data_IF_023000564960
#
_entry.id   IF_023000564960
#
_cell.length_a   1.000
_cell.length_b   1.000
_cell.length_c   1.000
_cell.angle_alpha   90.00
_cell.angle_beta   90.00
_cell.angle_gamma   90.00
#
_symmetry.space_group_name_H-M   'P 1'
#
loop_
_entity.id
_entity.type
_entity.pdbx_description
1 polymer ?
#
# COMPACT_ATOMS: atom_id res chain seq x y z
N UNK A 1 17.52 4.09 -30.30
CA UNK A 1 16.19 4.52 -29.22
C UNK A 1 15.85 2.86 -28.66
N UNK A 2 16.91 1.77 -28.19
CA UNK A 2 16.29 0.36 -27.95
C UNK A 2 16.77 0.41 -26.83
N UNK A 3 17.40 0.87 -25.99
CA UNK A 3 18.16 0.13 -24.96
C UNK A 3 17.27 1.08 -23.28
N UNK A 4 16.20 1.60 -23.28
CA UNK A 4 15.92 2.40 -22.52
C UNK A 4 14.40 1.02 -21.71
N UNK A 5 14.23 0.24 -22.52
CA UNK A 5 12.57 -0.80 -22.24
C UNK A 5 13.16 -1.60 -20.92
N UNK A 6 14.12 -1.98 -21.16
CA UNK A 6 14.64 -3.36 -20.02
C UNK A 6 15.29 -2.89 -18.56
N UNK A 7 15.43 -1.37 -18.24
CA UNK A 7 15.66 -0.97 -17.13
C UNK A 7 14.23 -0.73 -16.23
N UNK A 8 13.29 -0.73 -16.98
CA UNK A 8 12.32 -0.26 -16.17
C UNK A 8 11.11 -1.86 -15.29
N UNK A 9 11.78 -2.56 -16.10
CA UNK A 9 11.18 -3.91 -15.22
C UNK A 9 11.68 -4.23 -13.80
N UNK A 10 12.62 -3.56 -13.40
CA UNK A 10 13.69 -3.57 -12.29
C UNK A 10 12.60 -3.04 -10.67
N UNK A 11 12.11 -1.86 -11.26
CA UNK A 11 11.56 -1.57 -9.84
C UNK A 11 9.56 -1.71 -9.57
N UNK A 12 9.78 -2.92 -9.16
CA UNK A 12 8.41 -3.26 -8.62
C UNK A 12 8.57 -3.17 -7.45
N UNK A 13 8.25 -2.21 -7.43
CA UNK A 13 7.39 -2.28 -5.37
C UNK A 13 6.07 -2.44 -5.46
N UNK A 14 6.18 -3.82 -4.68
CA UNK A 14 4.94 -4.46 -4.28
C UNK A 14 4.37 -3.87 -3.75
N UNK A 15 3.43 -3.02 -3.83
CA UNK A 15 2.23 -2.01 -2.95
C UNK A 15 1.11 -3.20 -3.22
N UNK A 16 1.36 -3.94 -2.49
CA UNK A 16 0.13 -5.03 -2.13
C UNK A 16 -1.21 -4.08 -1.67
N UNK A 17 -1.85 -3.97 -2.89
CA UNK A 17 -3.35 -3.03 -2.29
C UNK A 17 -4.19 -3.44 -2.27
N UNK A 18 -4.61 -3.63 -1.05
CA UNK A 18 -6.59 -3.89 -0.68
C UNK A 18 -7.22 -2.91 -1.78
N UNK A 19 -7.87 -3.60 -2.58
CA UNK A 19 -9.08 -2.95 -3.40
C UNK A 19 -10.16 -3.73 -3.80
N UNK A 20 -11.20 -3.68 -3.25
CA UNK A 20 -12.74 -4.29 -3.25
C UNK A 20 -13.30 -4.92 -4.11
N UNK A 21 -14.49 -5.56 -3.71
CA UNK A 21 -15.60 -6.03 -4.24
C UNK A 21 -15.42 -7.66 -4.48
N UNK A 22 -16.02 -8.52 -4.13
CA UNK A 22 -17.38 -9.41 -3.50
C UNK A 22 -17.20 -10.95 -4.17
N UNK A 23 -17.37 -11.31 -2.77
CA UNK A 23 -18.06 -12.38 -2.89
C UNK A 23 -17.36 -14.09 -2.44
N UNK A 24 -17.75 -14.95 -1.66
CA UNK A 24 -18.37 -16.21 -1.27
C UNK A 24 -16.93 -17.26 -1.02
N UNK A 25 -16.44 -17.69 0.23
CA UNK A 25 -16.58 -18.72 0.80
C UNK A 25 -15.73 -19.61 0.15
N UNK A 26 -14.84 -20.56 1.23
CA UNK A 26 -14.36 -21.76 1.53
C UNK A 26 -13.71 -21.98 2.43
N UNK A 27 -14.10 -22.80 3.89
CA UNK A 27 -13.60 -22.87 4.89
C UNK A 27 -12.03 -23.84 5.02
N UNK A 28 -11.11 -23.50 5.67
CA UNK A 28 -10.29 -23.97 6.95
C UNK A 28 -8.59 -23.81 6.22
N UNK A 29 -8.01 -23.23 6.83
CA UNK A 29 -6.93 -23.44 7.26
C UNK A 29 -5.80 -22.62 8.67
N UNK A 30 -5.68 -23.54 9.64
CA UNK A 30 -5.20 -23.58 10.73
C UNK A 30 -3.61 -23.29 11.07
N UNK A 31 -3.22 -21.66 11.01
CA UNK A 31 -2.03 -21.39 11.39
C UNK A 31 -1.66 -20.68 12.32
N UNK A 32 -0.60 -21.21 13.00
CA UNK A 32 0.16 -20.72 14.39
C UNK A 32 -0.02 -19.21 14.14
N UNK A 33 -0.53 -18.56 15.08
CA UNK A 33 -0.24 -17.31 15.59
C UNK A 33 1.43 -16.36 15.13
N UNK A 34 2.36 -16.67 14.34
CA UNK A 34 3.64 -15.55 14.35
C UNK A 34 3.21 -14.15 13.81
N UNK A 35 3.27 -13.26 14.59
CA UNK A 35 3.03 -12.29 14.27
C UNK A 35 4.16 -11.81 13.30
N UNK A 36 4.32 -12.32 12.15
CA UNK A 36 5.60 -12.13 11.03
C UNK A 36 5.59 -10.52 10.58
N UNK A 37 6.84 -10.35 11.49
CA UNK A 37 7.21 -8.96 11.22
C UNK A 37 6.93 -7.70 11.47
N UNK A 38 5.62 -7.76 12.64
CA UNK A 38 5.05 -6.66 13.15
C UNK A 38 5.91 -6.38 14.77
N UNK A 39 5.81 -5.41 15.29
CA UNK A 39 6.44 -4.94 16.51
C UNK A 39 4.76 -5.47 17.81
N UNK A 40 4.50 -6.61 17.59
CA UNK A 40 4.11 -7.10 18.85
C UNK A 40 3.94 -6.26 20.22
N UNK A 41 5.13 -6.33 20.65
CA UNK A 41 5.69 -5.79 22.15
C UNK A 41 4.93 -4.48 21.89
N UNK A 42 4.67 -3.66 21.37
CA UNK A 42 4.26 -2.19 21.30
C UNK A 42 2.92 -2.58 21.32
N UNK A 43 2.46 -3.34 21.23
CA UNK A 43 0.70 -3.86 21.64
C UNK A 43 0.39 -4.56 23.16
N UNK A 44 1.29 -5.13 23.84
CA UNK A 44 1.20 -6.11 24.42
C UNK A 44 1.20 -4.98 25.82
N UNK A 45 1.96 -4.34 26.25
CA UNK A 45 1.89 -3.49 27.59
C UNK A 45 0.92 -2.66 27.59
N UNK A 46 -0.52 -2.57 26.57
CA UNK A 46 -1.60 -1.44 26.54
C UNK A 46 -2.71 -2.11 27.68
N UNK A 47 -3.35 -1.01 28.95
CA UNK A 47 -4.00 -1.34 30.11
C UNK A 47 -5.54 -1.47 29.26
N UNK A 48 -5.89 -2.97 29.58
CA UNK A 48 -7.13 -3.47 29.21
C UNK A 48 -8.38 -2.99 29.81
N UNK A 49 -9.30 -2.31 28.79
CA UNK A 49 -10.56 -1.96 29.51
C UNK A 49 -11.78 -3.17 29.29
N UNK A 50 -12.36 -3.61 30.21
CA UNK A 50 -13.56 -4.17 29.94
C UNK A 50 -14.42 -3.31 29.88
N UNK A 51 -15.23 -4.13 28.68
CA UNK A 51 -16.38 -3.44 28.02
C UNK A 51 -17.74 -3.87 28.34
N UNK A 52 -17.58 -4.96 30.00
CA UNK A 52 -19.01 -5.57 29.90
C UNK A 52 -19.48 -6.47 29.34
N UNK A 53 -19.14 -6.70 28.25
CA UNK A 53 -19.08 -8.10 27.18
C UNK A 53 -20.59 -7.67 26.18
N UNK A 54 -20.39 -6.37 26.11
CA UNK A 54 -20.93 -5.14 25.03
C UNK A 54 -20.34 -5.49 23.95
N UNK A 55 -21.11 -5.62 22.90
CA UNK A 55 -20.42 -5.52 21.61
C UNK A 55 -20.93 -4.61 20.99
N UNK A 56 -18.97 -4.04 20.23
CA UNK A 56 -19.01 -2.57 19.28
C UNK A 56 -19.16 -2.65 17.83
N UNK A 57 -20.08 -1.54 17.74
CA UNK A 57 -19.39 -1.68 15.97
C UNK A 57 -18.51 -0.57 15.26
N UNK A 58 -17.32 -1.33 14.87
CA UNK A 58 -16.22 -0.70 14.27
C UNK A 58 -16.22 -0.11 12.99
N UNK A 59 -17.08 1.18 12.98
CA UNK A 59 -16.97 2.11 11.61
C UNK A 59 -16.62 3.92 12.10
N UNK A 60 -16.02 4.43 11.38
CA UNK A 60 -15.21 5.22 10.83
C UNK A 60 -16.44 6.50 11.44
N UNK A 61 -16.44 7.65 11.73
CA UNK A 61 -17.28 8.57 12.04
C UNK A 61 -16.64 10.25 12.27
N UNK A 62 -17.69 10.64 11.21
CA UNK A 62 -17.06 12.02 10.05
C UNK A 62 -18.16 13.17 10.88
N UNK A 63 -17.38 14.08 11.11
CA UNK A 63 -18.23 15.28 11.42
C UNK A 63 -17.56 16.49 10.36
N UNK A 64 -18.55 17.10 9.59
CA UNK A 64 -18.13 18.35 8.78
C UNK A 64 -17.33 19.55 9.44
N UNK A 65 -16.41 20.09 9.34
CA UNK A 65 -15.19 20.88 9.63
C UNK A 65 -14.11 20.08 10.26
N UNK A 66 -14.06 18.09 11.06
CA UNK A 66 -13.15 17.99 11.33
C UNK A 66 -11.85 18.31 10.80
N UNK A 67 -10.67 18.36 11.09
CA UNK A 67 -9.85 18.11 10.56
C UNK A 67 -8.38 17.35 11.47
N UNK A 68 -8.07 16.32 10.93
CA UNK A 68 -6.74 15.17 11.79
C UNK A 68 -5.60 15.17 10.52
N UNK A 69 -4.33 14.34 11.39
CA UNK A 69 -3.87 14.55 10.27
C UNK A 69 -3.37 12.87 10.45
N UNK A 70 -2.67 12.05 9.56
CA UNK A 70 -2.09 10.82 9.73
C UNK A 70 -0.45 10.90 9.35
N UNK A 71 0.55 10.05 9.97
CA UNK A 71 1.56 9.77 9.22
C UNK A 71 2.12 8.35 8.63
N UNK A 72 1.49 8.53 7.65
CA UNK A 72 2.28 6.93 6.84
C UNK A 72 3.54 6.74 6.66
N UNK A 73 3.78 5.80 7.17
CA UNK A 73 5.36 4.96 6.86
C UNK A 73 5.50 3.81 6.26
N UNK A 74 6.21 3.86 4.80
CA UNK A 74 6.06 2.67 4.00
C UNK A 74 7.46 1.76 4.17
N UNK A 75 7.95 1.24 4.37
CA UNK A 75 9.17 0.56 4.16
C UNK A 75 9.20 -0.75 3.23
N UNK A 76 10.53 -0.97 2.59
CA UNK A 76 10.31 -2.03 1.98
C UNK A 76 11.89 -2.17 2.03
N UNK A 77 12.11 -3.65 1.95
CA UNK A 77 13.79 -3.96 2.20
C UNK A 77 13.52 -5.47 0.89
N UNK A 78 14.56 -5.36 -0.03
CA UNK A 78 14.54 -6.04 -1.51
C UNK A 78 15.82 -6.88 -1.55
N UNK A 79 15.71 -7.92 -1.45
CA UNK A 79 17.36 -8.77 -1.69
C UNK A 79 16.86 -9.63 -3.34
N UNK A 80 17.55 -9.14 -4.22
CA UNK A 80 17.40 -10.16 -5.73
C UNK A 80 18.76 -10.84 -5.79
N UNK A 81 18.43 -11.83 -6.47
CA UNK A 81 19.56 -12.47 -6.85
C UNK A 81 19.34 -12.92 -8.61
N UNK A 82 20.29 -12.94 -9.74
CA UNK A 82 20.30 -13.29 -10.74
C UNK A 82 21.15 -14.15 -10.80
N UNK A 83 20.81 -15.62 -11.32
CA UNK A 83 21.89 -16.69 -11.53
C UNK A 83 21.50 -17.18 -13.03
N UNK A 84 22.54 -16.67 -13.84
CA UNK A 84 23.02 -16.75 -15.58
C UNK A 84 24.38 -17.32 -15.31
N UNK A 85 25.28 -16.39 -16.54
CA UNK A 85 26.66 -17.31 -16.29
C UNK A 85 27.50 -16.64 -15.10
N UNK A 86 27.08 -16.00 -14.61
CA UNK A 86 27.72 -15.24 -13.05
C UNK A 86 26.36 -15.07 -12.58
N UNK A 87 26.57 -15.23 -11.05
CA UNK A 87 26.07 -14.40 -9.77
C UNK A 87 25.54 -13.19 -9.87
N UNK A 88 24.70 -12.50 -9.76
CA UNK A 88 24.06 -11.27 -9.64
C UNK A 88 23.60 -10.64 -8.77
N UNK A 89 23.96 -9.95 -7.49
CA UNK A 89 23.05 -9.62 -6.35
C UNK A 89 22.86 -8.29 -6.52
N UNK A 90 21.31 -7.63 -5.63
CA UNK A 90 20.97 -6.29 -5.36
C UNK A 90 20.13 -6.69 -4.44
N UNK A 91 20.39 -5.13 -3.55
CA UNK A 91 19.86 -5.01 -2.25
C UNK A 91 19.30 -3.80 -2.45
N UNK A 92 18.24 -3.42 -1.81
CA UNK A 92 17.29 -2.22 -1.45
C UNK A 92 16.66 -2.10 -0.12
N UNK A 93 16.76 -1.31 0.39
CA UNK A 93 16.39 -0.83 1.80
C UNK A 93 15.65 0.71 1.19
N UNK A 94 14.48 0.79 1.24
CA UNK A 94 13.70 2.25 1.01
C UNK A 94 12.66 1.88 2.08
N UNK A 95 12.60 3.53 2.62
CA UNK A 95 11.26 4.26 3.10
C UNK A 95 11.12 5.69 3.09
N UNK A 96 9.71 5.74 2.63
CA UNK A 96 9.08 6.58 2.65
C UNK A 96 8.01 6.99 3.42
N UNK A 97 8.06 8.07 4.08
CA UNK A 97 7.37 8.91 5.01
C UNK A 97 6.11 9.90 4.30
N UNK A 98 5.09 9.76 4.60
CA UNK A 98 4.09 11.04 4.47
C UNK A 98 3.17 11.43 5.31
N UNK A 99 3.20 12.48 5.53
CA UNK A 99 2.01 13.38 6.42
C UNK A 99 1.23 13.33 5.35
N UNK A 100 -0.53 12.91 6.13
CA UNK A 100 -1.84 13.65 5.16
C UNK A 100 -2.49 14.50 5.83
N UNK A 101 -3.05 15.41 5.36
CA UNK A 101 -4.00 16.16 6.39
C UNK A 101 -5.29 16.21 5.47
N UNK A 102 -6.34 15.93 6.58
CA UNK A 102 -7.26 15.72 5.85
C UNK A 102 -8.64 16.76 6.87
N UNK A 103 -9.60 17.19 6.19
CA UNK A 103 -10.72 18.26 6.41
C UNK A 103 -11.66 17.70 5.30
N UNK A 104 -12.67 17.29 6.59
CA UNK A 104 -14.33 17.00 6.28
C UNK A 104 -14.70 18.10 5.60
N UNK A 105 -15.06 17.91 4.39
CA UNK A 105 -15.86 19.15 3.44
C UNK A 105 -17.53 19.07 3.88
N UNK A 106 -17.92 18.00 3.60
CA UNK A 106 -19.41 17.43 4.29
C UNK A 106 -19.39 15.56 4.70
N UNK A 107 -20.63 15.93 4.99
CA UNK A 107 -21.08 14.35 5.59
C UNK A 107 -22.13 13.88 4.85
N UNK A 108 -22.56 12.45 4.10
CA UNK A 108 -23.47 12.55 3.51
C UNK A 108 -24.76 11.93 4.15
N UNK A 109 -26.02 11.17 3.56
CA UNK A 109 -26.79 10.68 4.60
C UNK A 109 -26.21 9.20 4.97
N UNK A 110 -25.32 8.37 4.85
CA UNK A 110 -24.67 7.59 5.01
C UNK A 110 -23.93 7.54 5.89
N UNK A 111 -23.53 8.74 6.64
CA UNK A 111 -22.48 9.15 7.33
C UNK A 111 -21.16 9.14 6.79
N UNK A 112 -20.73 8.78 5.21
CA UNK A 112 -19.71 8.74 4.91
C UNK A 112 -19.25 10.17 4.33
N UNK A 113 -17.59 10.50 4.30
CA UNK A 113 -17.63 11.83 4.15
C UNK A 113 -16.66 12.17 2.77
N UNK A 114 -16.82 13.37 2.43
CA UNK A 114 -16.49 13.86 1.28
C UNK A 114 -15.27 15.04 2.41
N UNK A 115 -13.99 14.35 1.54
CA UNK A 115 -12.68 15.10 2.47
C UNK A 115 -11.79 15.62 1.46
N UNK A 116 -11.04 16.83 1.75
CA UNK A 116 -9.97 16.97 0.97
C UNK A 116 -8.87 16.50 1.73
N UNK A 117 -8.19 16.31 1.13
CA UNK A 117 -6.83 15.55 1.74
C UNK A 117 -5.68 16.15 0.76
N UNK A 118 -4.84 16.86 1.75
CA UNK A 118 -3.64 17.52 1.11
C UNK A 118 -2.14 15.96 1.89
N UNK A 119 -1.44 15.75 0.86
CA UNK A 119 0.16 15.32 1.24
C UNK A 119 1.14 16.49 1.81
N UNK A 120 0.85 16.98 2.79
CA UNK A 120 1.82 18.22 3.20
C UNK A 120 3.65 17.97 3.37
N UNK A 121 3.85 16.85 3.45
CA UNK A 121 4.97 16.91 3.83
C UNK A 121 5.42 15.15 3.43
N UNK A 122 6.73 14.95 2.48
CA UNK A 122 7.24 13.55 2.12
C UNK A 122 8.73 13.14 2.53
N UNK A 123 9.05 12.28 2.67
CA UNK A 123 10.74 12.37 3.19
C UNK A 123 10.52 10.35 2.87
N UNK A 124 11.51 10.59 1.48
CA UNK A 124 12.31 9.25 1.30
C UNK A 124 13.90 9.33 1.97
N UNK A 125 14.12 7.97 1.98
CA UNK A 125 15.59 7.62 2.30
C UNK A 125 15.84 5.85 1.86
N UNK A 126 16.49 6.19 0.89
CA UNK A 126 16.72 4.53 0.30
C UNK A 126 18.60 4.58 0.16
N UNK A 127 18.83 3.27 0.42
CA UNK A 127 20.02 2.22 0.16
C UNK A 127 19.92 1.49 -1.42
N UNK A 128 20.58 1.70 -2.19
CA UNK A 128 20.08 0.79 -3.12
C UNK A 128 22.14 0.35 -3.69
N UNK A 129 22.21 -0.59 -3.00
CA UNK A 129 23.75 -1.40 -3.24
C UNK A 129 24.92 -0.44 -2.36
N UNK A 130 24.80 0.23 -1.86
CA UNK A 130 25.39 1.38 -0.83
C UNK A 130 25.16 2.69 -1.40
N UNK A 131 24.39 2.75 -2.50
CA UNK A 131 24.14 4.34 -2.92
C UNK A 131 22.76 4.68 -2.15
N UNK A 132 23.17 5.81 -1.17
CA UNK A 132 22.42 6.60 -0.54
C UNK A 132 21.57 7.27 -0.99
N UNK A 133 20.21 7.47 -1.22
CA UNK A 133 19.43 8.65 -2.09
C UNK A 133 18.37 9.21 -0.82
N UNK A 134 18.36 10.30 -0.64
CA UNK A 134 17.49 11.19 0.15
C UNK A 134 16.83 12.26 -0.66
N UNK A 135 15.70 12.41 -0.33
CA UNK A 135 14.41 13.08 -0.87
C UNK A 135 13.84 13.93 0.55
N UNK A 136 13.39 15.33 0.88
CA UNK A 136 12.77 15.68 2.06
C UNK A 136 12.14 16.91 1.11
N UNK A 137 10.63 16.55 0.95
CA UNK A 137 9.59 17.82 0.16
C UNK A 137 9.67 19.09 0.95
N UNK A 138 10.07 19.53 2.50
CA UNK A 138 10.19 20.66 3.19
C UNK A 138 11.77 21.51 3.06
N UNK A 139 13.08 20.26 2.66
CA UNK A 139 14.06 21.00 1.82
C UNK A 139 14.03 21.86 1.05
N UNK A 140 15.07 22.89 0.69
CA UNK A 140 14.97 23.86 -0.35
C UNK A 140 15.94 22.63 -1.63
N UNK A 141 15.10 22.23 -2.36
CA UNK A 141 15.40 21.40 -3.64
C UNK A 141 15.47 22.26 -4.92
N UNK A 142 16.75 22.19 -5.54
CA UNK A 142 17.10 22.08 -6.76
C UNK A 142 16.24 21.71 -7.68
N UNK A 143 16.51 22.39 -8.96
CA UNK A 143 15.61 22.19 -10.35
C UNK A 143 15.73 20.57 -10.66
N UNK A 144 16.91 20.54 -10.28
CA UNK A 144 17.51 18.71 -11.30
C UNK A 144 16.98 17.78 -9.65
N UNK A 145 16.98 18.03 -8.41
CA UNK A 145 16.50 17.21 -7.40
C UNK A 145 15.00 17.15 -7.67
N UNK A 146 14.39 17.91 -7.95
CA UNK A 146 12.83 18.11 -7.91
C UNK A 146 12.15 17.79 -9.64
N UNK A 147 13.30 17.59 -10.39
CA UNK A 147 13.08 16.52 -11.80
C UNK A 147 12.75 15.32 -11.69
N UNK A 148 14.38 14.76 -10.52
CA UNK A 148 14.02 13.60 -10.52
C UNK A 148 13.24 12.90 -9.52
N UNK A 149 12.75 13.73 -8.93
CA UNK A 149 11.23 13.27 -7.85
C UNK A 149 10.42 14.11 -8.57
N UNK A 150 10.04 14.33 -9.41
CA UNK A 150 9.20 15.16 -10.42
C UNK A 150 7.32 14.30 -10.22
N UNK A 151 7.67 12.72 -10.31
CA UNK A 151 6.16 12.01 -9.57
C UNK A 151 5.60 12.46 -7.77
N UNK A 152 6.43 12.42 -7.11
CA UNK A 152 6.35 13.07 -5.81
C UNK A 152 6.27 14.31 -5.77
N UNK A 153 6.89 15.34 -6.39
CA UNK A 153 6.81 17.02 -6.02
C UNK A 153 5.16 17.05 -6.70
N UNK A 154 4.87 16.20 -7.53
CA UNK A 154 3.69 16.34 -8.19
C UNK A 154 2.33 16.01 -7.82
N UNK A 155 2.40 15.37 -6.15
CA UNK A 155 0.97 15.03 -5.47
C UNK A 155 1.45 16.11 -4.31
N UNK A 156 2.55 16.44 -3.31
CA UNK A 156 3.19 17.10 -2.38
C UNK A 156 2.39 18.60 -2.37
N UNK A 157 1.58 19.12 -1.33
CA UNK A 157 0.78 20.01 -1.20
C UNK A 157 -0.06 20.35 -3.03
N UNK A 158 -0.63 19.50 -3.38
CA UNK A 158 -1.35 19.26 -4.08
C UNK A 158 -2.80 18.56 -3.91
N UNK A 159 -3.71 19.52 -2.79
CA UNK A 159 -4.91 18.83 -2.63
C UNK A 159 -5.61 18.17 -3.71
N UNK A 160 -6.29 17.37 -3.12
CA UNK A 160 -7.41 16.20 -4.02
C UNK A 160 -8.58 16.26 -2.98
N UNK A 161 -9.90 15.93 -3.18
CA UNK A 161 -11.20 15.12 -2.75
C UNK A 161 -10.81 13.30 -2.77
N UNK A 162 -11.29 12.83 -1.64
CA UNK A 162 -11.93 11.52 -1.41
C UNK A 162 -12.97 11.26 -0.78
N UNK A 163 -14.00 10.54 -1.48
CA UNK A 163 -14.94 10.33 -0.75
C UNK A 163 -15.01 9.00 -0.14
N UNK A 164 -15.25 8.93 1.19
CA UNK A 164 -15.01 7.99 2.56
C UNK A 164 -15.85 7.38 3.10
N UNK A 165 -16.26 6.26 2.97
CA UNK A 165 -17.28 5.91 3.62
C UNK A 165 -17.10 5.06 4.54
N UNK A 166 -18.22 4.88 5.38
CA UNK A 166 -18.04 4.66 7.33
C UNK A 166 -17.58 3.55 7.28
N UNK A 167 -17.11 2.27 6.41
CA UNK A 167 -16.21 1.32 6.65
C UNK A 167 -14.47 1.40 6.44
N UNK A 168 -14.01 2.47 5.74
CA UNK A 168 -12.71 2.83 5.41
C UNK A 168 -12.64 2.69 3.99
N UNK A 169 -13.60 2.93 3.34
CA UNK A 169 -13.49 1.91 1.84
C UNK A 169 -12.95 3.68 0.98
N UNK A 170 -12.57 3.51 0.45
CA UNK A 170 -12.41 4.92 -0.83
C UNK A 170 -12.76 5.00 -1.83
N UNK A 171 -14.54 5.33 -1.94
CA UNK A 171 -15.00 5.03 -2.80
C UNK A 171 -15.23 5.55 -4.24
N UNK A 172 -14.10 7.14 -4.41
CA UNK A 172 -14.02 8.12 -5.47
C UNK A 172 -12.54 9.02 -4.95
N UNK A 173 -11.78 9.47 -6.08
CA UNK A 173 -10.78 10.63 -5.68
C UNK A 173 -11.11 11.58 -7.03
N UNK A 174 -11.13 12.08 -6.97
CA UNK A 174 -11.16 13.51 -7.45
C UNK A 174 -10.81 14.95 -7.36
N UNK A 175 -10.54 16.01 -8.19
CA UNK A 175 -10.04 16.77 -8.02
C UNK A 175 -8.29 16.83 -8.57
N UNK A 176 -7.91 16.25 -9.62
CA UNK A 176 -6.94 16.28 -10.06
C UNK A 176 -5.94 17.40 -10.88
N UNK A 177 -6.51 18.10 -11.24
CA UNK A 177 -6.63 19.09 -12.11
C UNK A 177 -5.22 19.48 -12.03
N UNK A 178 -5.03 20.32 -10.77
CA UNK A 178 -3.61 21.35 -9.55
C UNK A 178 -2.36 20.02 -9.85
N UNK A 179 -2.51 18.74 -10.25
CA UNK A 179 -1.37 17.99 -10.40
C UNK A 179 -1.41 17.42 -11.55
N UNK A 180 -1.82 17.32 -12.72
CA UNK A 180 -1.70 17.45 -14.30
C UNK A 180 -1.01 18.52 -14.23
N UNK A 181 -1.62 20.23 -13.98
CA UNK A 181 -1.21 20.81 -14.43
C UNK A 181 0.23 21.29 -13.85
N UNK A 182 0.83 20.57 -12.54
CA UNK A 182 1.92 20.61 -12.19
C UNK A 182 2.80 19.68 -12.85
N UNK A 183 2.54 18.34 -12.76
CA UNK A 183 3.46 17.46 -13.76
C UNK A 183 3.45 18.23 -15.13
N UNK A 184 3.06 18.57 -15.67
CA UNK A 184 3.11 18.90 -16.96
C UNK A 184 4.17 20.04 -17.30
N UNK A 185 3.88 21.07 -16.05
CA UNK A 185 4.80 22.31 -15.71
C UNK A 185 6.58 21.99 -15.42
N UNK A 186 6.60 20.80 -15.36
CA UNK A 186 7.40 20.49 -15.22
C UNK A 186 8.52 19.54 -16.85
N UNK A 187 7.70 19.82 -17.66
CA UNK A 187 8.09 19.57 -18.59
C UNK A 187 7.72 20.46 -19.92
N UNK A 188 8.60 21.33 -19.74
CA UNK A 188 8.81 22.70 -20.88
C UNK A 188 8.87 22.13 -22.20
N UNK A 189 8.26 23.01 -23.21
CA UNK A 189 8.48 23.14 -24.63
C UNK A 189 7.66 21.47 -24.83
N UNK A 190 6.58 20.58 -24.12
CA UNK A 190 5.71 19.62 -25.05
C UNK A 190 4.36 20.31 -25.51
N UNK A 191 4.07 19.83 -26.67
CA UNK A 191 2.47 20.23 -26.50
C UNK A 191 1.73 19.83 -25.51
N UNK A 192 0.65 20.62 -25.80
CA UNK A 192 -0.70 20.64 -24.64
C UNK A 192 -1.42 19.17 -24.81
N UNK A 193 -1.62 19.12 -23.85
CA UNK A 193 -2.04 17.53 -23.60
C UNK A 193 -3.49 17.21 -24.66
N UNK A 194 -3.70 16.36 -25.03
CA UNK A 194 -5.39 16.22 -24.93
C UNK A 194 -6.06 16.01 -24.34
N UNK A 195 -7.41 15.97 -24.42
CA UNK A 195 -8.43 15.76 -23.52
C UNK A 195 -8.23 14.38 -23.07
N UNK A 196 -8.07 13.22 -23.74
CA UNK A 196 -8.06 11.74 -23.61
C UNK A 196 -6.23 11.46 -22.87
N UNK A 197 -5.50 12.22 -23.49
CA UNK A 197 -4.05 12.44 -22.62
C UNK A 197 -4.25 12.80 -21.44
N UNK A 198 -5.13 13.55 -21.00
CA UNK A 198 -5.59 14.19 -19.64
C UNK A 198 -5.99 13.35 -18.45
N UNK A 199 -7.31 12.59 -19.35
CA UNK A 199 -7.93 11.84 -18.61
C UNK A 199 -7.11 10.51 -18.14
N UNK A 200 -6.30 10.24 -18.89
CA UNK A 200 -5.52 8.95 -18.69
C UNK A 200 -4.32 9.18 -17.64
N UNK A 201 -4.01 9.86 -17.75
CA UNK A 201 -2.87 11.14 -16.77
C UNK A 201 -3.78 11.35 -15.60
N UNK A 202 -4.88 11.62 -15.43
CA UNK A 202 -5.87 11.77 -14.17
C UNK A 202 -5.95 10.54 -13.69
N UNK A 203 -6.26 9.26 -14.31
CA UNK A 203 -6.48 7.90 -13.91
C UNK A 203 -5.35 7.22 -13.38
N UNK A 204 -4.13 7.87 -14.19
CA UNK A 204 -2.50 7.10 -13.72
C UNK A 204 -2.43 7.65 -12.00
N UNK A 205 -2.54 8.97 -11.85
CA UNK A 205 -2.58 9.13 -10.83
C UNK A 205 -3.20 8.94 -9.58
N UNK A 206 -4.46 8.91 -10.08
CA UNK A 206 -5.61 8.46 -8.93
C UNK A 206 -5.58 7.02 -8.38
N UNK A 207 -5.40 6.15 -9.61
CA UNK A 207 -5.70 4.40 -9.16
C UNK A 207 -4.57 4.02 -8.78
N UNK A 208 -3.30 4.52 -9.75
CA UNK A 208 -1.75 3.89 -9.32
C UNK A 208 -1.11 5.23 -8.34
N UNK A 209 -1.45 6.25 -7.89
CA UNK A 209 -0.92 6.63 -7.01
C UNK A 209 -1.61 7.18 -5.58
N UNK A 210 -2.69 7.81 -5.68
CA UNK A 210 -3.26 8.61 -4.84
C UNK A 210 -4.43 7.74 -4.20
N UNK A 211 -5.32 6.19 -4.65
CA UNK A 211 -5.97 5.83 -3.95
C UNK A 211 -4.97 4.22 -3.16
N UNK A 212 -3.94 3.79 -4.11
CA UNK A 212 -3.38 2.97 -3.03
C UNK A 212 -2.97 3.54 -1.50
N UNK A 213 -1.76 4.52 -1.74
CA UNK A 213 -1.34 5.38 -0.39
C UNK A 213 -2.50 5.46 0.55
N UNK A 214 -3.81 6.09 0.22
CA UNK A 214 -4.77 6.64 0.72
C UNK A 214 -5.29 6.14 1.55
N UNK A 215 -5.73 4.37 0.70
CA UNK A 215 -6.64 3.39 1.39
C UNK A 215 -5.76 2.61 2.75
N UNK A 216 -4.13 2.83 2.12
CA UNK A 216 -3.27 1.71 2.95
C UNK A 216 -3.94 2.57 4.73
N UNK A 217 -4.49 4.12 4.92
CA UNK A 217 -4.56 5.28 6.04
C UNK A 217 -6.18 4.68 6.77
N UNK A 218 -7.49 4.38 5.76
CA UNK A 218 -8.01 3.89 6.20
C UNK A 218 -8.50 2.33 5.72
N UNK A 219 -8.50 1.38 6.84
CA UNK A 219 -8.49 0.20 7.18
C UNK A 219 -10.03 -0.35 7.02
N UNK A 220 -10.18 -1.13 6.09
CA UNK A 220 -12.00 -2.01 6.25
C UNK A 220 -12.45 -2.47 7.28
N UNK A 221 -13.20 -1.89 7.75
CA UNK A 221 -13.77 -2.07 9.46
C UNK A 221 -14.92 -3.22 9.21
N UNK A 222 -15.66 -3.88 9.89
CA UNK A 222 -16.80 -5.26 9.55
C UNK A 222 -18.12 -4.40 9.85
N UNK A 223 -18.87 -4.57 8.83
CA UNK A 223 -20.16 -4.57 8.88
C UNK A 223 -20.90 -4.90 9.91
N UNK A 224 -20.34 -5.23 10.84
CA UNK A 224 -21.22 -6.32 12.72
C UNK A 224 -20.89 -5.78 13.55
N UNK A 225 -21.18 -5.60 14.72
CA UNK A 225 -21.08 -5.73 15.83
C UNK A 225 -19.94 -6.89 16.36
N UNK A 226 -18.80 -6.78 17.12
CA UNK A 226 -17.75 -7.36 17.23
C UNK A 226 -17.25 -7.32 18.82
N UNK A 227 -17.18 -7.90 19.21
CA UNK A 227 -16.83 -8.41 20.83
C UNK A 227 -15.27 -8.79 20.99
N UNK A 228 -14.50 -9.03 22.14
CA UNK A 228 -13.69 -9.78 22.23
C UNK A 228 -13.71 -11.16 21.21
N UNK A 229 -12.46 -11.96 20.97
CA UNK A 229 -12.52 -12.36 20.07
C UNK A 229 -13.28 -12.87 19.01
N UNK A 230 -14.23 -11.74 18.31
CA UNK A 230 -14.91 -11.79 17.38
C UNK A 230 -13.50 -11.69 15.95
N UNK A 231 -14.24 -12.58 14.87
CA UNK A 231 -13.57 -12.59 13.62
C UNK A 231 -13.95 -12.24 12.27
N UNK A 232 -13.79 -12.08 11.48
CA UNK A 232 -14.12 -11.80 10.04
C UNK A 232 -13.17 -12.01 9.31
N UNK A 233 -13.15 -11.89 7.71
CA UNK A 233 -12.39 -11.64 6.82
C UNK A 233 -13.27 -11.01 5.55
N UNK A 234 -11.85 -10.41 5.20
CA UNK A 234 -12.15 -9.97 3.61
C UNK A 234 -11.01 -10.29 2.34
N UNK A 235 -11.78 -10.40 1.34
CA UNK A 235 -10.80 -10.77 0.28
C UNK A 235 -10.78 -10.19 -0.68
N UNK A 236 -9.80 -10.13 -1.34
CA UNK A 236 -9.45 -9.07 -2.08
C UNK A 236 -9.01 -9.52 -3.67
N UNK A 237 -8.94 -9.53 -4.97
CA UNK A 237 -8.37 -9.54 -5.68
C UNK A 237 -6.61 -8.98 -6.31
N UNK A 238 -5.91 -9.39 -6.33
CA UNK A 238 -4.68 -9.27 -6.54
C UNK A 238 -3.60 -9.30 -7.62
N UNK A 239 -3.08 -8.34 -8.01
CA UNK A 239 -1.96 -8.77 -9.22
C UNK A 239 -0.64 -8.31 -8.57
N UNK A 240 -0.16 -9.63 -8.61
CA UNK A 240 1.27 -9.37 -8.28
C UNK A 240 2.25 -9.28 -9.93
N UNK A 241 3.10 -8.53 -9.49
CA UNK A 241 4.12 -8.27 -10.91
C UNK A 241 3.22 -7.69 -12.30
N UNK A 242 2.17 -7.52 -12.03
CA UNK A 242 1.43 -7.12 -13.07
C UNK A 242 0.82 -7.98 -14.42
N UNK A 243 1.17 -8.90 -13.61
CA UNK A 243 1.37 -10.25 -14.90
C UNK A 243 0.31 -11.08 -14.13
N UNK A 244 0.34 -11.29 -12.31
CA UNK A 244 0.09 -13.08 -12.23
C UNK A 244 -1.38 -12.14 -11.40
N UNK A 245 -2.10 -12.90 -11.44
CA UNK A 245 -3.63 -12.71 -11.09
C UNK A 245 -3.63 -13.79 -9.16
N UNK A 246 -3.22 -13.40 -8.60
CA UNK A 246 -3.73 -14.15 -6.93
C UNK A 246 -5.37 -13.07 -6.27
N UNK A 247 -5.66 -14.09 -5.56
CA UNK A 247 -6.92 -13.86 -3.97
C UNK A 247 -6.06 -13.67 -2.68
N UNK A 248 -6.17 -12.86 -2.25
CA UNK A 248 -5.38 -12.71 -0.70
C UNK A 248 -6.45 -12.23 0.07
N UNK A 249 -6.67 -13.22 1.22
CA UNK A 249 -7.69 -12.99 2.29
C UNK A 249 -6.64 -12.26 3.54
N UNK A 250 -7.37 -11.54 4.36
CA UNK A 250 -7.49 -10.94 5.41
C UNK A 250 -7.98 -11.23 6.59
N UNK A 251 -7.63 -12.09 7.87
CA UNK A 251 -7.98 -12.51 8.72
C UNK A 251 -7.85 -11.62 9.81
N UNK A 252 -9.48 -11.30 10.09
CA UNK A 252 -9.22 -10.32 11.46
C UNK A 252 -9.56 -11.09 12.63
N UNK A 253 -9.30 -10.86 13.66
CA UNK A 253 -9.99 -10.79 15.51
C UNK A 253 -9.63 -9.81 16.04
N UNK A 254 -10.42 -9.33 17.06
CA UNK A 254 -10.66 -8.55 18.31
C UNK A 254 -9.59 -9.24 19.08
N UNK A 255 -8.56 -8.84 19.50
CA UNK A 255 -7.76 -9.66 20.53
C UNK A 255 -8.36 -8.85 21.60
N UNK A 256 -8.55 -7.65 22.05
CA UNK A 256 -8.91 -7.33 22.99
C UNK A 256 -9.40 -5.59 23.12
N UNK A 257 -9.81 -4.90 23.88
CA UNK A 257 -10.11 -3.46 24.36
C UNK A 257 -8.99 -2.73 25.24
N UNK A 258 -8.86 -1.72 24.75
CA UNK A 258 -7.67 -1.12 25.59
C UNK A 258 -8.06 0.21 25.52
N UNK A 259 -6.99 0.95 26.48
CA UNK A 259 -6.98 2.25 26.80
C UNK A 259 -5.41 3.22 25.94
N UNK A 260 -6.04 3.89 25.35
CA UNK A 260 -4.63 4.46 24.96
C UNK A 260 -5.22 6.04 24.67
N UNK A 261 -4.00 7.00 25.79
CA UNK A 261 -4.56 8.37 25.77
C UNK A 261 -5.88 8.59 26.52
N UNK A 262 -6.64 7.96 26.99
CA UNK A 262 -7.65 8.19 27.97
C UNK A 262 -8.55 7.42 26.70
N UNK A 263 -8.66 7.50 25.38
CA UNK A 263 -9.79 6.51 24.96
C UNK A 263 -9.77 4.90 25.05
N UNK A 264 -10.90 4.99 24.45
CA UNK A 264 -11.20 2.93 24.23
C UNK A 264 -10.92 2.78 23.33
N UNK A 265 -10.14 1.73 23.15
CA UNK A 265 -9.54 1.18 21.82
C UNK A 265 -9.82 0.19 21.59
N UNK A 266 -10.39 -0.55 20.19
CA UNK A 266 -10.36 -1.77 19.96
C UNK A 266 -9.23 -2.53 19.58
N UNK A 267 -8.04 -3.24 19.86
CA UNK A 267 -6.81 -4.40 19.38
C UNK A 267 -7.45 -5.34 18.30
N UNK A 268 -6.88 -5.23 17.53
CA UNK A 268 -7.20 -5.71 15.89
C UNK A 268 -6.39 -6.87 15.73
N UNK A 269 -5.95 -8.29 15.47
CA UNK A 269 -4.60 -8.56 14.61
C UNK A 269 -5.63 -8.47 13.37
N UNK A 270 -4.70 -8.79 12.48
CA UNK A 270 -4.75 -9.21 11.03
C UNK A 270 -3.62 -10.49 10.73
N UNK A 271 -4.00 -11.28 10.10
CA UNK A 271 -3.23 -12.56 9.19
C UNK A 271 -3.49 -12.28 7.47
N UNK A 272 -2.61 -12.39 7.11
CA UNK A 272 -2.83 -12.32 5.43
C UNK A 272 -2.80 -14.05 5.05
N UNK A 273 -3.46 -14.35 3.83
CA UNK A 273 -3.30 -15.70 3.51
C UNK A 273 -3.31 -15.09 1.66
N UNK A 274 -2.92 -16.29 1.05
CA UNK A 274 -2.87 -16.10 -0.49
C UNK A 274 -3.47 -17.00 -0.97
N UNK A 275 -4.08 -16.70 -2.71
CA UNK A 275 -4.32 -18.45 -3.07
C UNK A 275 -3.89 -17.54 -4.70
N UNK A 276 -2.83 -18.50 -5.34
CA UNK A 276 -2.81 -18.09 -6.90
C UNK A 276 -3.91 -18.32 -7.94
N UNK A 277 -4.07 -17.46 -8.57
CA UNK A 277 -5.18 -18.19 -9.61
C UNK A 277 -5.12 -17.93 -11.17
N UNK A 278 -4.21 -17.35 -10.77
CA UNK A 278 -3.13 -17.05 -12.78
C UNK A 278 -2.22 -18.01 -13.50
N UNK A 279 -1.64 -17.97 -14.74
CA UNK A 279 -0.78 -18.79 -15.18
C UNK A 279 0.40 -18.19 -14.45
N UNK A 280 1.51 -19.10 -14.47
CA UNK A 280 2.86 -19.05 -13.54
C UNK A 280 3.81 -18.72 -15.03
N UNK A 281 2.99 -19.06 -16.02
CA UNK A 281 3.91 -19.07 -17.63
C UNK A 281 3.82 -18.27 -18.59
N UNK A 282 4.63 -17.52 -18.80
CA UNK A 282 4.15 -16.69 -20.45
C UNK A 282 5.40 -16.19 -20.96
N UNK A 283 5.29 -15.57 -22.48
CA UNK A 283 6.08 -14.76 -22.75
C UNK A 283 5.71 -13.65 -23.09
N UNK A 284 6.87 -12.48 -22.46
CA UNK A 284 6.40 -10.90 -22.91
C UNK A 284 7.93 -10.54 -23.45
N UNK A 285 8.21 -9.52 -24.57
CA UNK A 285 9.01 -9.35 -25.31
C UNK A 285 10.36 -10.16 -25.62
N UNK A 286 9.80 -11.40 -26.24
CA UNK A 286 10.68 -12.39 -26.31
C UNK A 286 11.14 -13.11 -25.14
N UNK A 287 11.14 -13.13 -23.92
CA UNK A 287 11.28 -14.02 -22.52
C UNK A 287 10.31 -14.66 -22.39
N UNK A 288 10.77 -15.71 -22.44
CA UNK A 288 9.62 -16.59 -21.68
C UNK A 288 10.39 -16.61 -20.25
N UNK A 289 8.89 -16.85 -19.42
CA UNK A 289 9.34 -16.78 -18.11
C UNK A 289 8.40 -18.07 -17.20
N UNK A 290 9.01 -18.73 -16.59
CA UNK A 290 7.80 -20.06 -15.57
C UNK A 290 8.51 -19.38 -13.68
N UNK A 291 7.47 -19.14 -13.03
CA UNK A 291 7.29 -18.64 -11.68
C UNK A 291 7.17 -20.28 -10.80
N UNK A 292 8.01 -20.21 -9.86
CA UNK A 292 7.06 -21.04 -8.93
C UNK A 292 6.71 -20.62 -7.81
N UNK A 293 5.54 -21.43 -7.43
CA UNK A 293 4.55 -20.86 -6.54
C UNK A 293 5.30 -19.69 -5.43
N UNK A 294 4.74 -18.55 -5.11
CA UNK A 294 5.25 -17.65 -4.69
C UNK A 294 5.25 -17.87 -2.76
N UNK A 295 6.09 -17.93 -2.06
CA UNK A 295 5.93 -17.93 -0.58
C UNK A 295 5.35 -16.49 -0.08
N UNK A 296 4.05 -16.47 0.75
CA UNK A 296 4.10 -14.79 1.52
C UNK A 296 3.13 -15.00 2.51
N UNK A 297 3.93 -14.15 3.71
CA UNK A 297 3.53 -14.54 4.69
C UNK A 297 3.12 -12.72 5.36
N UNK A 298 2.26 -12.42 5.87
CA UNK A 298 1.85 -11.35 6.18
C UNK A 298 0.91 -11.38 7.28
N UNK A 299 1.30 -9.72 8.31
CA UNK A 299 0.08 -9.92 9.12
C UNK A 299 -0.06 -8.43 9.93
N UNK A 300 -0.94 -8.29 10.57
CA UNK A 300 -0.82 -6.69 11.28
C UNK A 300 -1.54 -6.80 12.45
N UNK A 301 -1.20 -5.57 13.02
CA UNK A 301 -2.11 -5.06 14.18
C UNK A 301 -2.48 -3.72 13.81
N UNK A 302 -4.24 -3.66 14.17
CA UNK A 302 -4.57 -2.06 14.09
C UNK A 302 -5.30 -1.82 15.96
N UNK A 303 -4.97 -0.72 16.17
CA UNK A 303 -5.77 0.06 17.44
C UNK A 303 -6.48 1.27 16.69
N UNK A 304 -8.18 0.99 17.26
CA UNK A 304 -8.79 2.01 16.76
C UNK A 304 -10.39 2.01 17.58
N UNK A 305 -10.02 3.39 17.59
CA UNK A 305 -10.88 4.27 18.79
C UNK A 305 -12.24 3.92 18.20
N UNK A 306 -12.60 3.33 19.52
CA UNK A 306 -14.29 2.93 18.97
C UNK A 306 -15.15 4.17 19.88
N UNK A 307 -14.29 4.78 20.64
CA UNK A 307 -15.27 6.78 21.22
C UNK A 307 -15.49 7.75 20.14
N UNK A 308 -14.69 7.77 19.47
CA UNK A 308 -14.99 8.82 18.06
C UNK A 308 -14.63 7.79 16.73
N UNK A 309 -14.29 6.92 15.99
CA UNK A 309 -14.69 6.31 15.19
C UNK A 309 -13.23 6.44 14.26
N UNK A 310 -12.51 6.51 14.75
CA UNK A 310 -10.57 6.55 14.47
C UNK A 310 -9.24 5.49 14.39
N UNK A 311 -8.98 5.18 13.07
CA UNK A 311 -7.56 4.73 13.38
C UNK A 311 -6.73 5.69 14.35
N UNK A 312 -6.38 4.88 15.55
CA UNK A 312 -5.31 5.21 16.47
C UNK A 312 -3.92 5.36 15.41
N UNK A 313 -3.73 3.71 15.48
CA UNK A 313 -2.70 3.39 14.59
C UNK A 313 -2.83 1.76 14.12
N UNK A 314 -1.80 1.61 12.81
CA UNK A 314 -1.97 0.46 12.05
C UNK A 314 -0.26 0.08 11.69
N UNK A 315 -0.09 -1.19 11.66
CA UNK A 315 1.68 -1.28 11.47
C UNK A 315 0.90 -3.08 10.77
N UNK A 316 1.45 -2.99 9.57
CA UNK A 316 1.47 -4.56 8.41
C UNK A 316 2.61 -4.48 8.48
N UNK A 317 3.03 -6.01 8.34
CA UNK A 317 4.55 -6.60 7.45
C UNK A 317 4.00 -7.58 6.42
N UNK A 318 4.34 -7.72 5.42
CA UNK A 318 4.54 -8.50 4.40
C UNK A 318 5.62 -9.13 4.11
N UNK A 319 6.00 -10.47 3.79
CA UNK A 319 7.53 -11.08 3.11
C UNK A 319 6.58 -11.82 2.22
N UNK A 320 7.42 -11.85 1.23
CA UNK A 320 7.11 -12.54 -0.42
C UNK A 320 8.89 -13.10 -0.94
N UNK A 321 8.98 -13.91 -1.39
CA UNK A 321 9.68 -14.93 -1.27
C UNK A 321 9.01 -15.32 -3.07
N UNK A 322 9.61 -14.90 -4.26
CA UNK A 322 9.89 -15.55 -5.40
C UNK A 322 10.74 -15.86 -6.39
N UNK A 323 10.36 -17.27 -7.04
CA UNK A 323 11.26 -17.78 -7.64
C UNK A 323 10.85 -17.69 -9.64
N UNK A 324 11.54 -17.24 -10.35
CA UNK A 324 11.66 -17.19 -11.48
C UNK A 324 12.29 -17.92 -12.65
N UNK A 325 11.92 -18.64 -13.47
CA UNK A 325 13.40 -19.40 -14.26
C UNK A 325 12.88 -17.97 -15.94
N UNK A 326 14.32 -17.76 -16.38
CA UNK A 326 13.63 -16.94 -17.85
C UNK A 326 14.90 -17.48 -18.84
N UNK A 327 13.91 -17.59 -19.55
CA UNK A 327 14.46 -17.90 -21.08
C UNK A 327 14.26 -16.89 -22.25
N UNK A 328 15.94 -16.51 -22.53
CA UNK A 328 15.75 -15.56 -23.95
C UNK A 328 16.64 -15.91 -25.02
N UNK A 329 16.50 -15.55 -25.99
CA UNK A 329 17.64 -15.40 -27.18
C UNK A 329 18.10 -14.94 -26.91
N UNK A 330 19.72 -14.73 -27.40
CA UNK A 330 20.62 -13.72 -27.97
C UNK A 330 21.06 -13.56 -28.91
N UNK A 331 21.57 -12.37 -29.34
CA UNK A 331 21.75 -11.97 -31.00
C UNK A 331 22.26 -13.52 -31.99
N UNK A 332 22.80 -14.50 -31.33
CA UNK A 332 23.25 -15.72 -31.98
C UNK A 332 21.95 -16.63 -32.08
N UNK A 333 20.62 -16.19 -31.30
CA UNK A 333 19.21 -16.95 -31.43
C UNK A 333 20.00 -18.49 -30.52
N UNK A 334 20.90 -18.38 -29.99
CA UNK A 334 21.24 -19.25 -28.73
C UNK A 334 20.43 -18.78 -27.88
N UNK A 335 19.49 -19.95 -26.62
CA UNK A 335 19.45 -19.97 -25.86
C UNK A 335 19.66 -19.39 -24.57
N UNK A 336 19.32 -18.43 -23.80
CA UNK A 336 20.01 -18.50 -22.46
C UNK A 336 19.35 -18.77 -21.63
N UNK A 337 19.49 -18.90 -20.16
CA UNK A 337 18.95 -19.79 -19.44
C UNK A 337 19.32 -18.37 -18.14
N UNK A 338 18.00 -17.95 -17.28
CA UNK A 338 18.32 -17.49 -15.78
C UNK A 338 17.42 -17.71 -14.70
N UNK A 339 18.05 -17.87 -13.24
CA UNK A 339 17.12 -17.88 -12.91
C UNK A 339 17.47 -16.60 -11.45
N UNK A 340 15.71 -16.02 -11.55
CA UNK A 340 15.67 -15.09 -10.99
C UNK A 340 15.36 -15.29 -9.30
N UNK A 341 15.75 -15.04 -8.08
CA UNK A 341 15.24 -15.09 -7.05
C UNK A 341 14.71 -13.24 -6.67
N UNK A 342 13.73 -13.26 -5.86
CA UNK A 342 13.37 -11.86 -5.23
C UNK A 342 13.05 -12.36 -3.81
N UNK A 343 13.39 -11.83 -2.71
CA UNK A 343 13.06 -11.85 -1.51
C UNK A 343 12.35 -10.29 -0.82
N UNK A 344 11.37 -9.94 -0.64
CA UNK A 344 10.71 -8.38 -0.30
C UNK A 344 10.07 -8.68 1.04
N UNK A 345 10.37 -7.77 1.98
CA UNK A 345 9.84 -7.30 3.16
C UNK A 345 9.25 -5.75 3.20
N UNK A 346 7.54 -5.48 2.70
CA UNK A 346 7.31 -4.28 2.95
C UNK A 346 6.72 -4.46 4.53
N UNK A 347 6.86 -3.28 5.02
CA UNK A 347 5.95 -2.69 6.45
C UNK A 347 5.41 -1.63 6.42
N UNK A 348 4.18 -1.20 6.87
CA UNK A 348 3.51 -0.27 6.41
C UNK A 348 2.74 0.36 7.82
N UNK A 349 3.36 1.33 8.32
CA UNK A 349 2.96 1.89 9.82
C UNK A 349 2.29 3.69 9.56
N UNK A 350 0.57 3.42 10.22
CA UNK A 350 -0.17 4.93 10.14
C UNK A 350 -0.46 4.95 11.52
N UNK A 351 -0.19 6.01 11.55
CA UNK A 351 0.06 6.65 13.23
C UNK A 351 -1.00 7.79 13.39
N UNK A 352 -2.24 8.44 13.96
CA UNK A 352 -3.03 9.38 13.54
C UNK A 352 -2.14 10.32 14.64
N UNK A 353 -2.07 12.02 13.74
CA UNK A 353 -0.96 12.91 14.69
C UNK A 353 -2.00 13.85 15.89
#
# INVERSE_FOLDING_TARGET
MRKILVKNLLMLSIILLAAGCAKKQDKNANAKNETNGVNAEAYNNLEKVNIGGEKVILKYQFKKGDKFSYKLTTMTISDQSIQSDSLKKSKTNQSTTYIFDFNILDVDKENGADAEINISSMIIAADIDGRKIRYDSKAINDAQTKQRFIEYETIINSPFRAKINIKGDIADISHLDKMVDKLTSFRPGQRKLTPDEKTTLMNNIRDGALRPITQLIFREMPNKEVGKDSTWSEHYPGNLAGVFQLNYAADFKVEDFVKINGARAAKVSANLSFKWTGNKQGNQDGVSYNFSDPKINGGGMILFNIDNGRLIKAETATKVEMNVQLESKDQSQKTKKSTRKDISTNRNIIELL
#
